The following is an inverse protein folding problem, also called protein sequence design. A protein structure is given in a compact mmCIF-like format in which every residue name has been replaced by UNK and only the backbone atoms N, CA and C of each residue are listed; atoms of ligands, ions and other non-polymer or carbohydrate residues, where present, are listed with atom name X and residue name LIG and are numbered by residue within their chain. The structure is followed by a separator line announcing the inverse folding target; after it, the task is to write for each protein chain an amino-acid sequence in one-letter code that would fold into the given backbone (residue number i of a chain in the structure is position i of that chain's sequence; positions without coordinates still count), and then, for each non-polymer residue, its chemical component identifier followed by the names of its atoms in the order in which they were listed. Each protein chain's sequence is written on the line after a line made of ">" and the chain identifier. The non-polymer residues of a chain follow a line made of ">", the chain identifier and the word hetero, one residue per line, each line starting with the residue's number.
data_IF_370606672840
#
_entry.id   IF_370606672840
#
_cell.length_a   1.000
_cell.length_b   1.000
_cell.length_c   1.000
_cell.angle_alpha   90.00
_cell.angle_beta   90.00
_cell.angle_gamma   90.00
#
_symmetry.space_group_name_H-M   'P 1'
#
loop_
_entity.id
_entity.type
_entity.pdbx_description
1 polymer ?
#
# COMPACT_ATOMS: atom_id res chain seq x y z
N UNK A 1 -3.79 15.76 5.66
CA UNK A 1 -3.77 15.32 6.93
C UNK A 1 -3.93 14.11 6.83
N UNK A 2 -2.22 13.33 7.29
CA UNK A 2 -1.79 11.97 7.30
C UNK A 2 -2.88 11.36 8.97
N UNK A 3 -3.16 10.15 8.77
CA UNK A 3 -4.07 9.62 9.50
C UNK A 3 -3.24 7.98 9.72
N UNK A 4 -2.52 8.39 11.26
CA UNK A 4 -1.94 6.98 11.63
C UNK A 4 -2.59 6.12 12.29
N UNK A 5 -2.61 4.79 11.76
CA UNK A 5 -3.46 3.52 12.16
C UNK A 5 -2.88 2.68 13.01
N UNK A 6 -2.71 2.50 14.07
CA UNK A 6 -2.02 1.55 14.87
C UNK A 6 -2.78 0.36 15.05
N UNK A 7 -1.78 -0.72 14.57
CA UNK A 7 -3.03 -2.34 14.68
C UNK A 7 -1.51 -3.43 15.14
N UNK A 8 -2.34 -4.89 15.28
CA UNK A 8 -1.21 -5.88 15.33
C UNK A 8 -1.50 -7.12 14.66
N UNK A 9 -0.64 -7.65 14.34
CA UNK A 9 -0.65 -8.84 13.58
C UNK A 9 0.09 -9.91 14.25
N UNK A 10 -0.80 -10.81 13.98
CA UNK A 10 -0.09 -12.43 14.80
C UNK A 10 1.04 -12.64 14.38
N UNK A 11 1.95 -13.09 15.28
CA UNK A 11 3.11 -14.07 14.90
C UNK A 11 3.15 -14.86 15.69
N UNK A 12 4.28 -16.20 15.36
CA UNK A 12 4.81 -17.45 16.05
C UNK A 12 5.38 -17.18 17.78
N UNK A 13 5.85 -15.26 17.36
CA UNK A 13 6.87 -14.81 18.59
C UNK A 13 5.66 -14.59 19.51
N UNK A 14 3.95 -13.96 18.92
CA UNK A 14 3.36 -12.89 19.32
C UNK A 14 2.88 -11.78 18.80
N UNK A 15 1.92 -11.38 19.09
CA UNK A 15 1.03 -9.72 18.37
C UNK A 15 2.27 -8.77 18.41
N UNK A 16 2.59 -8.80 16.90
CA UNK A 16 3.50 -7.35 16.34
C UNK A 16 2.92 -6.39 16.22
N UNK A 17 3.27 -5.25 16.70
CA UNK A 17 2.41 -3.85 16.54
C UNK A 17 3.09 -3.48 15.30
N UNK A 18 2.24 -2.87 14.64
CA UNK A 18 2.34 -2.05 13.42
C UNK A 18 1.50 -0.80 13.15
N UNK A 19 1.83 -0.36 12.12
CA UNK A 19 0.71 1.02 11.65
C UNK A 19 0.82 1.18 10.05
N UNK A 20 -0.50 1.87 9.99
CA UNK A 20 -0.49 2.29 8.29
C UNK A 20 -0.86 3.72 8.35
N UNK A 21 -0.79 4.22 7.29
CA UNK A 21 -1.35 5.76 6.83
C UNK A 21 -2.29 5.27 5.92
N UNK A 22 -3.29 6.22 6.73
CA UNK A 22 -4.76 6.52 5.83
C UNK A 22 -4.77 8.30 5.12
N UNK A 23 -5.09 9.19 4.26
CA UNK A 23 -5.14 10.31 4.36
C UNK A 23 -6.45 10.68 3.65
N UNK A 24 -6.39 11.84 4.36
CA UNK A 24 -7.93 12.80 4.23
C UNK A 24 -7.30 13.89 3.56
N UNK A 25 -7.64 14.15 2.42
CA UNK A 25 -8.09 15.91 1.60
C UNK A 25 -9.16 16.31 2.24
N UNK A 26 -9.07 17.60 2.38
CA UNK A 26 -10.35 18.18 2.61
C UNK A 26 -10.18 19.71 2.29
N UNK A 27 -11.45 19.77 1.23
CA UNK A 27 -11.69 20.69 1.10
C UNK A 27 -13.17 21.50 1.05
N UNK A 28 -13.31 22.89 0.46
CA UNK A 28 -14.28 23.41 0.65
C UNK A 28 -15.60 22.44 0.78
N UNK A 29 -15.84 21.41 -0.13
CA UNK A 29 -17.20 21.06 -0.75
C UNK A 29 -17.60 19.53 -0.34
N UNK A 30 -15.98 18.88 -0.39
CA UNK A 30 -16.45 17.79 0.08
C UNK A 30 -14.50 16.87 0.75
N UNK A 31 -14.75 15.79 1.58
CA UNK A 31 -14.00 15.17 1.89
C UNK A 31 -13.80 14.28 1.14
N UNK A 32 -11.96 13.80 0.54
CA UNK A 32 -11.82 12.74 0.29
C UNK A 32 -11.25 11.88 0.70
N UNK A 33 -11.18 10.01 1.09
CA UNK A 33 -10.24 9.52 2.03
C UNK A 33 -9.05 8.90 1.19
N UNK A 34 -8.31 8.75 1.06
CA UNK A 34 -7.29 7.80 0.58
C UNK A 34 -6.78 6.48 1.69
N UNK A 35 -7.38 5.28 1.46
CA UNK A 35 -6.99 4.10 2.12
C UNK A 35 -7.87 3.97 3.44
N UNK A 36 -8.51 3.31 3.93
CA UNK A 36 -9.53 3.04 4.80
C UNK A 36 -8.98 2.48 6.43
N UNK A 37 -7.49 1.71 5.78
CA UNK A 37 -6.55 0.99 7.29
C UNK A 37 -7.43 -0.05 7.11
N UNK A 38 -7.09 -0.74 8.81
CA UNK A 38 -7.82 -1.96 9.51
C UNK A 38 -9.18 -1.77 9.26
N UNK A 39 -9.82 -3.37 10.02
CA UNK A 39 -11.01 -2.71 10.55
C UNK A 39 -10.99 -2.23 11.54
N UNK A 40 -12.00 -1.54 11.82
CA UNK A 40 -12.10 -0.74 13.19
C UNK A 40 -11.28 0.66 13.27
N UNK A 41 -10.71 1.15 12.09
CA UNK A 41 -9.91 2.28 11.36
C UNK A 41 -11.05 3.41 11.32
N UNK A 42 -11.97 3.20 11.30
CA UNK A 42 -13.03 3.96 11.34
C UNK A 42 -13.21 5.08 12.15
N UNK A 43 -13.33 4.51 13.12
CA UNK A 43 -13.63 4.94 14.62
C UNK A 43 -12.65 6.08 14.50
N UNK A 44 -11.43 5.67 14.05
CA UNK A 44 -10.31 7.17 14.50
C UNK A 44 -10.18 8.06 12.81
N UNK A 45 -10.42 7.60 11.90
CA UNK A 45 -10.68 8.55 10.75
C UNK A 45 -11.99 9.44 10.88
N UNK A 46 -13.12 9.26 11.18
CA UNK A 46 -14.06 9.75 11.86
C UNK A 46 -13.30 11.10 13.06
N UNK A 47 -12.71 10.53 13.90
CA UNK A 47 -12.42 11.33 15.20
C UNK A 47 -12.09 12.68 14.07
N UNK A 48 -10.75 11.87 13.39
CA UNK A 48 -9.99 13.24 12.51
C UNK A 48 -10.86 13.90 11.81
N UNK A 49 -11.88 13.53 11.64
CA UNK A 49 -13.16 14.18 10.73
C UNK A 49 -13.70 15.02 11.48
N UNK A 50 -13.87 14.85 12.99
CA UNK A 50 -14.71 15.70 13.50
C UNK A 50 -13.71 16.80 14.20
N UNK A 51 -12.67 16.48 14.47
CA UNK A 51 -11.49 17.52 15.21
C UNK A 51 -11.14 18.42 13.96
N UNK A 52 -11.38 18.70 12.88
CA UNK A 52 -11.64 19.68 11.61
C UNK A 52 -12.53 19.94 11.65
N UNK A 53 -13.98 19.77 12.64
CA UNK A 53 -14.78 20.54 12.60
C UNK A 53 -16.00 19.51 11.67
N UNK A 54 -15.70 19.02 11.16
CA UNK A 54 -16.54 18.28 9.85
C UNK A 54 -17.35 17.16 10.36
N UNK A 55 -18.43 16.70 9.35
CA UNK A 55 -19.36 15.27 9.51
C UNK A 55 -18.63 13.82 9.08
N UNK A 56 -18.68 12.51 9.79
CA UNK A 56 -18.22 11.81 8.63
C UNK A 56 -19.09 11.73 7.44
N UNK A 57 -20.13 12.15 7.74
CA UNK A 57 -21.20 11.50 6.06
C UNK A 57 -20.62 13.09 4.87
N UNK A 58 -19.69 13.49 5.61
CA UNK A 58 -19.19 14.49 4.18
C UNK A 58 -17.73 13.92 3.15
N UNK A 59 -17.35 12.73 4.12
CA UNK A 59 -16.46 12.22 3.22
C UNK A 59 -17.45 11.27 2.30
N UNK A 60 -17.30 11.75 0.73
CA UNK A 60 -18.08 12.02 -0.16
C UNK A 60 -17.17 10.40 -1.62
N UNK A 61 -16.06 10.56 -1.08
CA UNK A 61 -15.47 9.62 -1.63
C UNK A 61 -14.57 8.56 -1.20
N UNK A 62 -13.81 7.40 -1.50
CA UNK A 62 -12.94 6.49 -0.96
C UNK A 62 -12.16 5.74 -1.69
N UNK A 63 -10.90 6.39 -2.30
CA UNK A 63 -9.68 6.01 -3.16
C UNK A 63 -9.01 4.43 -2.18
N UNK A 64 -9.14 3.72 -2.86
CA UNK A 64 -7.94 2.54 -2.71
C UNK A 64 -7.21 2.12 -3.41
N UNK A 65 -6.20 2.64 -3.10
CA UNK A 65 -4.53 1.98 -4.06
C UNK A 65 -4.69 0.69 -3.85
N UNK A 66 -4.74 0.02 -3.42
CA UNK A 66 -4.93 -1.40 -3.51
C UNK A 66 -5.55 -2.23 -2.67
N UNK A 67 -5.49 -3.78 -2.80
CA UNK A 67 -6.66 -4.12 -2.01
C UNK A 67 -6.28 -5.10 -0.91
N UNK A 68 -4.84 -4.60 -0.52
CA UNK A 68 -4.66 -5.38 0.91
C UNK A 68 -5.06 -5.17 2.01
N UNK A 69 -5.17 -6.13 2.85
CA UNK A 69 -6.13 -6.13 4.33
C UNK A 69 -5.66 -4.74 4.98
N UNK A 70 -4.59 -3.96 5.00
CA UNK A 70 -4.67 -2.88 6.08
C UNK A 70 -4.92 -1.65 5.23
N UNK A 71 -5.26 -1.67 4.12
CA UNK A 71 -5.55 -0.68 3.46
C UNK A 71 -7.60 -0.56 3.09
N UNK A 72 -8.00 -1.80 2.75
CA UNK A 72 -9.43 -2.35 2.51
C UNK A 72 -10.31 -2.12 3.92
N UNK A 73 -9.50 -2.60 4.96
CA UNK A 73 -10.41 -3.42 6.36
C UNK A 73 -11.00 -2.21 6.78
N UNK A 74 -11.09 -1.15 6.79
CA UNK A 74 -12.47 0.00 7.17
C UNK A 74 -13.12 0.52 6.63
N UNK A 75 -13.07 -0.19 4.97
CA UNK A 75 -13.79 0.72 3.93
C UNK A 75 -15.11 0.39 3.87
N UNK A 76 -15.36 -1.27 4.61
CA UNK A 76 -17.33 -1.36 4.32
C UNK A 76 -17.92 -0.28 5.70
N UNK A 77 -17.08 -0.17 6.87
CA UNK A 77 -17.86 0.35 7.85
C UNK A 77 -17.79 1.96 7.14
N UNK A 78 -16.65 2.10 6.63
CA UNK A 78 -16.83 3.77 6.16
C UNK A 78 -18.34 4.30 5.33
N UNK A 79 -18.08 3.15 4.34
CA UNK A 79 -19.04 3.18 3.16
C UNK A 79 -20.28 2.61 3.52
N UNK A 80 -20.92 2.29 4.89
CA UNK A 80 -21.87 1.71 5.32
C UNK A 80 -22.61 3.19 6.08
N UNK A 81 -21.66 3.73 6.82
CA UNK A 81 -21.71 5.07 7.69
C UNK A 81 -21.98 6.38 6.74
N UNK A 82 -21.48 6.48 5.54
CA UNK A 82 -20.99 7.64 4.74
C UNK A 82 -21.71 7.71 3.62
N UNK A 83 -22.16 6.80 2.93
CA UNK A 83 -22.71 6.11 1.54
C UNK A 83 -21.42 7.34 0.65
N UNK A 84 -20.61 6.71 0.94
CA UNK A 84 -19.13 7.02 -0.40
C UNK A 84 -19.21 6.69 -1.08
N UNK A 85 -18.43 6.64 -2.31
CA UNK A 85 -18.51 6.34 -3.68
C UNK A 85 -16.87 5.83 -3.42
N UNK A 86 -16.76 4.30 -3.50
CA UNK A 86 -15.47 3.92 -3.57
C UNK A 86 -14.83 3.77 -5.10
N UNK A 87 -13.81 4.35 -5.06
CA UNK A 87 -12.60 4.00 -6.32
C UNK A 87 -11.46 3.50 -6.19
N UNK A 88 -11.55 2.20 -6.99
CA UNK A 88 -9.85 1.60 -7.53
C UNK A 88 -9.65 1.01 -8.39
N UNK A 89 -8.35 0.45 -8.76
CA UNK A 89 -7.95 -0.41 -10.02
C UNK A 89 -8.80 -0.97 -10.47
N UNK A 90 -9.10 -1.60 -11.81
CA UNK A 90 -9.49 -2.46 -11.85
C UNK A 90 -9.11 -4.28 -11.49
N UNK A 91 -8.06 -4.12 -11.64
CA UNK A 91 -6.65 -4.96 -11.02
C UNK A 91 -7.34 -5.47 -10.12
N UNK A 92 -7.54 -4.38 -8.47
CA UNK A 92 -7.62 -5.05 -7.74
C UNK A 92 -9.25 -5.30 -7.32
N UNK A 93 -10.36 -4.80 -8.52
CA UNK A 93 -11.34 -5.04 -7.83
C UNK A 93 -12.26 -6.29 -7.28
N UNK A 94 -11.68 -7.44 -7.59
CA UNK A 94 -11.83 -9.24 -7.72
C UNK A 94 -11.82 -8.98 -5.80
N UNK A 95 -10.67 -8.67 -5.66
CA UNK A 95 -10.27 -8.60 -4.11
C UNK A 95 -11.30 -7.97 -3.06
N UNK A 96 -11.40 -6.89 -3.86
CA UNK A 96 -12.17 -5.33 -2.45
C UNK A 96 -13.95 -6.21 -2.92
N UNK A 97 -14.24 -6.59 -4.01
CA UNK A 97 -15.77 -6.85 -4.06
C UNK A 97 -15.79 -8.59 -3.54
N UNK A 98 -14.76 -9.32 -3.02
CA UNK A 98 -14.52 -10.85 -2.42
C UNK A 98 -13.73 -10.45 -1.87
N UNK A 99 -13.62 -10.55 -0.47
CA UNK A 99 -12.64 -10.58 0.60
C UNK A 99 -12.56 -12.10 1.09
N UNK A 100 -13.11 -12.87 0.76
CA UNK A 100 -13.08 -14.52 0.86
C UNK A 100 -12.39 -15.13 -0.02
N UNK A 101 -12.21 -14.54 -1.41
CA UNK A 101 -11.28 -14.96 -2.66
C UNK A 101 -9.88 -14.28 -2.29
N UNK A 102 -10.12 -13.39 -1.83
CA UNK A 102 -8.63 -12.58 -1.10
C UNK A 102 -7.57 -13.62 -0.07
N UNK A 103 -8.72 -13.84 0.99
CA UNK A 103 -8.07 -14.77 2.01
C UNK A 103 -7.72 -16.05 1.41
N UNK A 104 -8.50 -16.91 0.77
CA UNK A 104 -7.93 -17.96 -0.13
C UNK A 104 -6.43 -17.87 -1.05
N UNK A 105 -6.73 -16.45 -1.99
CA UNK A 105 -5.84 -16.63 -2.52
C UNK A 105 -4.47 -15.88 -2.29
N UNK A 106 -4.43 -15.31 -1.18
CA UNK A 106 -3.61 -14.42 -0.86
C UNK A 106 -3.65 -14.00 0.74
N UNK A 107 -3.27 -15.59 1.66
CA UNK A 107 -3.76 -15.57 2.94
C UNK A 107 -2.90 -14.68 3.80
N UNK A 108 -2.95 -14.08 4.72
CA UNK A 108 -2.73 -13.32 5.56
C UNK A 108 -2.37 -13.71 6.89
N UNK A 109 -1.66 -13.20 7.89
CA UNK A 109 -1.99 -13.87 9.65
C UNK A 109 -3.08 -12.86 9.87
N UNK A 110 -4.27 -13.18 10.61
CA UNK A 110 -5.19 -12.37 11.30
C UNK A 110 -5.94 -11.77 10.36
N UNK A 111 -6.30 -12.18 9.02
CA UNK A 111 -6.97 -11.65 7.68
C UNK A 111 -8.27 -11.49 8.07
N UNK A 112 -9.24 -12.04 8.85
CA UNK A 112 -10.59 -11.57 9.27
C UNK A 112 -11.09 -10.74 10.41
N UNK A 113 -9.77 -10.40 11.19
CA UNK A 113 -9.79 -9.12 11.96
C UNK A 113 -9.47 -7.91 11.74
N UNK A 114 -8.38 -8.01 10.33
CA UNK A 114 -7.82 -6.89 9.80
C UNK A 114 -8.87 -6.40 8.57
N UNK A 115 -10.04 -7.31 8.08
CA UNK A 115 -10.84 -6.87 7.39
C UNK A 115 -12.03 -6.79 7.07
N UNK A 116 -13.18 -5.55 7.86
CA UNK A 116 -14.61 -5.47 8.38
C UNK A 116 -15.58 -6.59 6.99
N UNK A 117 -14.83 -6.47 5.86
CA UNK A 117 -15.85 -6.90 4.65
C UNK A 117 -15.86 -6.42 3.57
N UNK A 118 -16.26 -7.08 2.53
CA UNK A 118 -16.54 -6.53 1.31
C UNK A 118 -17.06 -5.31 0.65
N UNK A 119 -16.42 -4.56 0.11
CA UNK A 119 -17.26 -3.39 -0.80
C UNK A 119 -17.89 -2.99 -1.98
N UNK A 120 -18.14 -2.68 -2.46
CA UNK A 120 -18.19 -2.29 -4.05
C UNK A 120 -17.60 -1.27 -4.70
N UNK A 121 -16.99 -1.36 -5.70
CA UNK A 121 -15.94 -0.65 -5.78
C UNK A 121 -17.29 0.01 -7.11
N UNK A 122 -17.34 1.09 -7.24
CA UNK A 122 -18.54 2.14 -7.67
C UNK A 122 -17.93 2.70 -9.17
N UNK A 123 -16.47 3.29 -8.97
CA UNK A 123 -15.64 3.72 -10.12
C UNK A 123 -14.46 3.12 -10.51
N UNK A 124 -13.98 2.75 -11.60
CA UNK A 124 -12.34 2.25 -11.66
C UNK A 124 -12.18 3.31 -12.22
N UNK A 125 -10.83 2.89 -11.91
CA UNK A 125 -9.44 4.26 -12.00
C UNK A 125 -8.71 3.74 -12.87
N UNK A 126 -7.36 4.10 -13.91
CA UNK A 126 -6.62 3.70 -14.11
C UNK A 126 -5.47 4.82 -14.29
N UNK A 127 -4.49 4.54 -15.08
CA UNK A 127 -3.15 5.33 -15.26
C UNK A 127 -3.71 6.57 -16.04
N UNK A 128 -3.75 7.43 -15.61
CA UNK A 128 -3.97 8.91 -16.16
C UNK A 128 -4.85 9.72 -16.01
N UNK A 129 -5.63 8.72 -15.56
CA UNK A 129 -7.45 8.93 -14.73
C UNK A 129 -7.10 10.43 -13.50
N UNK A 130 -7.93 11.37 -13.46
CA UNK A 130 -8.44 12.40 -12.63
C UNK A 130 -9.40 12.26 -11.78
N UNK A 131 -9.28 12.86 -10.74
CA UNK A 131 -10.60 13.05 -9.68
C UNK A 131 -10.11 14.11 -9.33
N UNK A 132 -11.57 14.93 -9.31
CA UNK A 132 -11.49 16.33 -9.76
C UNK A 132 -11.56 16.47 -8.00
N UNK A 133 -11.40 17.63 -7.12
CA UNK A 133 -11.05 17.99 -5.66
C UNK A 133 -11.98 19.00 -5.45
N UNK A 134 -12.10 20.14 -6.80
CA UNK A 134 -12.39 21.42 -6.84
C UNK A 134 -11.19 22.28 -6.40
N UNK A 135 -11.95 23.48 -6.55
CA UNK A 135 -11.10 25.07 -6.42
C UNK A 135 -9.90 24.28 -7.56
N UNK A 136 -9.56 23.87 -8.47
CA UNK A 136 -8.75 23.67 -9.59
C UNK A 136 -7.77 22.62 -9.25
N UNK A 137 -7.65 21.89 -8.22
CA UNK A 137 -7.23 20.38 -7.34
C UNK A 137 -8.04 19.45 -8.55
N UNK A 138 -7.02 18.62 -8.46
CA UNK A 138 -7.20 17.35 -9.00
C UNK A 138 -6.08 16.29 -8.38
N UNK A 139 -6.29 15.06 -8.04
CA UNK A 139 -6.00 14.03 -7.92
C UNK A 139 -5.65 13.06 -9.00
N UNK A 140 -4.37 13.02 -10.00
CA UNK A 140 -4.22 12.23 -10.75
C UNK A 140 -3.84 11.24 -10.65
N UNK A 141 -4.07 9.87 -11.18
CA UNK A 141 -3.74 8.18 -10.79
C UNK A 141 -2.73 8.16 -11.67
N UNK A 142 -1.64 7.54 -11.22
CA UNK A 142 -0.53 6.74 -11.31
C UNK A 142 -0.46 5.41 -11.54
N UNK A 143 -0.76 4.61 -12.43
CA UNK A 143 -0.58 2.95 -12.18
C UNK A 143 1.13 3.03 -11.75
N UNK A 144 1.26 2.05 -10.41
CA UNK A 144 2.23 1.51 -9.61
C UNK A 144 2.32 0.14 -9.49
N UNK A 145 2.09 -0.97 -10.74
CA UNK A 145 1.85 -2.19 -10.34
C UNK A 145 3.57 -2.72 -9.32
N UNK A 146 3.65 -3.65 -9.13
CA UNK A 146 4.86 -4.58 -8.24
C UNK A 146 4.85 -4.93 -6.72
N UNK A 147 3.67 -4.06 -5.88
CA UNK A 147 3.25 -4.62 -4.61
C UNK A 147 2.35 -5.34 -4.66
N UNK A 148 1.08 -4.77 -5.86
CA UNK A 148 0.03 -5.76 -6.43
C UNK A 148 -0.15 -5.25 -7.93
N UNK A 149 -0.78 -6.16 -8.21
CA UNK A 149 -1.10 -6.26 -10.00
C UNK A 149 -1.79 -4.63 -10.30
N UNK A 150 -2.68 -3.97 -9.44
CA UNK A 150 -3.41 -2.68 -9.83
C UNK A 150 -2.87 -1.57 -8.58
N UNK A 151 -1.95 -1.65 -7.73
CA UNK A 151 -1.53 -0.29 -7.02
C UNK A 151 -1.37 0.66 -8.15
N UNK A 152 -1.95 1.98 -7.17
CA UNK A 152 -1.86 3.09 -7.71
C UNK A 152 -1.39 4.02 -6.92
N UNK A 153 -0.98 5.05 -7.02
CA UNK A 153 0.08 6.23 -6.68
C UNK A 153 -1.03 7.49 -6.88
N UNK A 154 -0.97 8.43 -6.39
CA UNK A 154 -1.98 9.57 -6.68
C UNK A 154 -1.15 10.75 -6.23
N UNK A 155 -1.07 11.69 -7.53
CA UNK A 155 -0.54 13.02 -7.26
C UNK A 155 -1.25 13.63 -7.22
N UNK A 156 -1.77 14.79 -6.18
CA UNK A 156 -2.26 15.91 -6.39
C UNK A 156 -1.71 17.15 -6.73
N UNK A 157 -2.46 17.81 -7.84
CA UNK A 157 -1.66 19.04 -8.13
C UNK A 157 -3.06 20.07 -7.68
N UNK A 158 -1.96 21.64 -7.97
CA UNK A 158 -0.84 21.81 -8.07
C UNK A 158 -0.11 21.47 -7.22
N UNK A 159 -0.48 21.47 -6.16
CA UNK A 159 0.54 21.62 -5.00
C UNK A 159 1.51 20.37 -4.93
N UNK A 160 1.81 19.35 -6.01
CA UNK A 160 2.49 18.57 -6.01
C UNK A 160 2.81 17.24 -4.60
N UNK A 161 1.59 17.03 -4.44
CA UNK A 161 1.80 15.87 -3.27
C UNK A 161 1.72 14.59 -3.57
N UNK A 162 2.69 14.01 -3.69
CA UNK A 162 2.15 11.98 -4.28
C UNK A 162 2.16 11.19 -2.18
N UNK A 163 1.44 10.80 -2.48
CA UNK A 163 0.67 9.75 -2.24
C UNK A 163 0.90 8.06 -2.67
N UNK A 164 1.90 7.83 -2.30
CA UNK A 164 1.85 6.52 -3.32
C UNK A 164 1.55 5.24 -2.69
N UNK A 165 0.71 4.80 -2.00
CA UNK A 165 0.42 3.61 -1.23
C UNK A 165 1.65 3.22 -0.57
N UNK A 166 1.73 1.36 -1.00
CA UNK A 166 2.86 0.89 -0.91
C UNK A 166 3.83 0.56 -1.94
N UNK A 167 3.70 1.24 -2.88
CA UNK A 167 4.75 1.64 -3.85
C UNK A 167 6.36 1.72 -4.26
N UNK A 168 6.52 2.26 -2.44
CA UNK A 168 8.03 2.26 -1.82
C UNK A 168 8.70 1.39 -0.75
N UNK A 169 8.75 0.78 -1.26
CA UNK A 169 9.26 -0.37 0.09
C UNK A 169 10.57 0.28 0.92
N UNK A 170 9.95 -0.15 2.28
CA UNK A 170 10.82 0.78 3.20
C UNK A 170 11.96 -0.23 3.55
N UNK A 171 13.28 0.49 3.52
CA UNK A 171 14.28 -0.12 3.74
C UNK A 171 14.94 -1.19 4.72
N UNK A 172 15.24 -2.38 5.01
CA UNK A 172 15.11 -3.60 5.97
C UNK A 172 13.88 -3.47 7.32
N UNK A 173 12.10 -3.46 6.36
CA UNK A 173 11.26 -4.06 6.18
C UNK A 173 10.82 -5.19 5.37
N UNK A 174 10.00 -5.91 5.87
CA UNK A 174 10.08 -6.81 5.05
C UNK A 174 9.47 -6.01 3.35
N UNK A 175 10.10 -7.33 2.68
CA UNK A 175 10.07 -7.24 1.09
C UNK A 175 8.66 -7.94 0.56
N UNK A 176 7.24 -6.99 0.48
CA UNK A 176 5.81 -7.40 0.01
C UNK A 176 5.81 -6.90 -0.76
N UNK A 177 5.73 -7.41 -2.55
CA UNK A 177 5.58 -7.25 -3.57
C UNK A 177 4.97 -8.46 -4.35
N UNK A 178 4.52 -8.19 -5.51
CA UNK A 178 3.88 -9.82 -6.41
C UNK A 178 4.95 -9.60 -7.55
N UNK A 179 5.37 -8.09 -7.76
CA UNK A 179 5.90 -8.35 -8.82
C UNK A 179 7.67 -7.39 -9.02
N UNK A 180 9.34 -7.97 -8.74
CA UNK A 180 9.71 -6.80 -8.31
C UNK A 180 10.66 -5.97 -9.25
N UNK A 181 10.21 -6.59 -10.82
CA UNK A 181 10.57 -5.68 -11.92
C UNK A 181 9.84 -4.59 -11.92
N UNK A 182 8.56 -4.91 -12.38
CA UNK A 182 7.29 -4.19 -12.04
C UNK A 182 7.38 -2.95 -11.00
N UNK A 183 7.88 -2.98 -9.34
CA UNK A 183 8.31 -2.13 -8.59
C UNK A 183 9.37 -1.88 -8.68
N UNK A 184 10.54 -2.07 -9.38
CA UNK A 184 11.64 -0.79 -9.86
C UNK A 184 11.11 -0.36 -11.02
N UNK A 185 9.69 -0.18 -12.39
CA UNK A 185 9.82 0.24 -13.09
C UNK A 185 8.81 1.34 -12.81
N UNK A 186 8.02 1.06 -12.03
CA UNK A 186 7.16 1.81 -10.83
C UNK A 186 7.48 2.98 -9.92
N UNK A 187 8.82 2.29 -9.29
CA UNK A 187 9.69 3.46 -8.46
C UNK A 187 10.60 4.54 -9.67
N UNK A 188 10.89 3.91 -10.91
CA UNK A 188 11.87 4.61 -11.49
C UNK A 188 10.72 6.02 -12.57
N UNK A 189 9.38 5.26 -12.74
CA UNK A 189 8.24 6.19 -12.84
C UNK A 189 8.25 7.59 -12.07
N UNK A 190 7.91 7.25 -10.51
CA UNK A 190 7.80 8.07 -9.82
C UNK A 190 8.92 8.84 -9.67
N UNK A 191 9.97 8.54 -9.75
CA UNK A 191 11.48 9.39 -9.29
C UNK A 191 11.14 10.50 -10.60
N UNK A 192 10.88 10.23 -11.64
CA UNK A 192 10.85 10.86 -13.15
C UNK A 192 9.83 12.30 -13.17
N UNK A 193 8.60 12.23 -11.30
CA UNK A 193 7.93 13.36 -11.52
C UNK A 193 8.71 14.48 -10.67
N UNK A 194 9.09 15.29 -11.46
CA UNK A 194 9.70 17.01 -11.17
C UNK A 194 9.02 17.24 -10.06
N UNK A 195 9.41 18.14 -9.02
CA UNK A 195 9.17 19.34 -8.06
C UNK A 195 8.15 18.59 -7.20
N UNK A 196 7.68 17.00 -6.93
CA UNK A 196 7.28 16.86 -5.82
C UNK A 196 7.70 17.52 -4.77
N UNK A 197 6.51 18.34 -3.76
CA UNK A 197 6.73 18.58 -2.58
C UNK A 197 6.50 18.45 -1.06
N UNK A 198 5.87 17.07 -1.47
CA UNK A 198 5.66 15.86 0.20
C UNK A 198 5.31 14.45 -0.98
N UNK A 199 6.15 13.96 0.04
CA UNK A 199 5.81 12.21 -0.17
C UNK A 199 4.76 11.85 1.21
N UNK A 200 3.53 11.00 0.93
CA UNK A 200 2.84 10.75 1.87
C UNK A 200 2.82 8.94 1.68
N UNK A 201 4.03 7.96 2.39
CA UNK A 201 3.73 6.70 1.79
C UNK A 201 3.13 6.01 3.51
N UNK A 202 2.23 4.84 2.90
CA UNK A 202 1.35 4.16 3.88
C UNK A 202 2.40 3.51 5.02
N UNK A 203 3.67 3.47 5.14
CA UNK A 203 4.36 2.87 6.10
C UNK A 203 5.56 3.91 6.62
N UNK A 204 5.74 5.02 6.17
CA UNK A 204 6.86 5.94 6.85
C UNK A 204 5.98 7.30 6.99
N UNK A 205 6.82 7.93 7.55
CA UNK A 205 6.06 9.48 8.07
C UNK A 205 6.54 10.13 7.20
N UNK A 206 5.58 11.31 7.14
CA UNK A 206 5.44 12.15 5.81
C UNK A 206 6.50 12.87 5.76
N UNK A 207 7.52 13.00 4.12
CA UNK A 207 8.71 13.57 3.64
C UNK A 207 8.47 14.60 2.91
N UNK A 208 9.18 15.80 3.35
CA UNK A 208 8.93 17.02 2.22
C UNK A 208 10.63 17.17 2.13
N UNK A 209 10.34 18.02 0.71
CA UNK A 209 11.91 18.60 -0.19
C UNK A 209 12.68 17.60 -0.76
N UNK A 210 13.89 17.63 -0.16
CA UNK A 210 15.19 16.48 -0.72
C UNK A 210 14.68 14.90 -0.25
N UNK A 211 14.39 15.01 1.02
CA UNK A 211 14.07 13.28 1.54
C UNK A 211 13.05 12.67 0.81
N UNK A 212 11.95 13.51 -0.42
CA UNK A 212 11.22 12.53 -1.03
C UNK A 212 11.72 11.92 -1.91
N UNK A 213 12.65 12.38 -2.36
CA UNK A 213 13.49 11.30 -3.45
C UNK A 213 14.54 10.68 -2.84
N UNK A 214 14.94 10.80 -2.02
CA UNK A 214 15.96 9.70 -1.02
C UNK A 214 15.16 8.82 -0.44
N UNK A 215 13.68 9.19 -0.29
CA UNK A 215 12.95 7.81 -0.14
C UNK A 215 13.12 6.99 -0.69
N UNK A 216 12.74 7.73 -2.43
CA UNK A 216 12.26 6.39 -3.26
C UNK A 216 13.78 5.46 -3.83
N UNK A 217 14.60 6.68 -3.71
CA UNK A 217 15.75 5.85 -4.15
C UNK A 217 16.32 4.62 -3.46
N UNK A 218 16.07 5.17 -1.87
CA UNK A 218 16.04 3.78 -0.90
C UNK A 218 15.07 2.58 -1.10
N UNK A 219 14.13 2.84 -1.27
CA UNK A 219 12.80 1.98 -1.56
C UNK A 219 13.22 1.17 -3.12
N UNK A 220 13.85 1.95 -3.90
CA UNK A 220 14.65 1.11 -5.59
C UNK A 220 15.47 0.31 -5.26
N UNK A 221 17.02 1.24 -4.24
CA UNK A 221 17.94 0.09 -3.80
C UNK A 221 17.44 -0.94 -3.20
N UNK A 222 16.43 -1.00 -2.05
CA UNK A 222 16.09 -2.09 -1.32
C UNK A 222 15.78 -3.23 -2.18
N UNK A 223 14.39 -2.87 -3.14
CA UNK A 223 14.19 -3.74 -4.15
C UNK A 223 15.60 -4.60 -4.94
N UNK A 224 16.61 -3.82 -5.22
CA UNK A 224 17.37 -4.20 -6.01
C UNK A 224 18.40 -5.14 -5.16
N UNK A 225 18.68 -4.60 -4.13
CA UNK A 225 19.22 -5.53 -2.74
C UNK A 225 18.79 -7.36 -2.55
N UNK A 226 17.14 -7.02 -2.64
CA UNK A 226 16.77 -8.28 -2.05
C UNK A 226 16.75 -9.39 -3.68
N UNK A 227 16.98 -8.36 -5.03
CA UNK A 227 16.86 -9.39 -6.11
C UNK A 227 18.67 -9.74 -6.31
N UNK A 228 19.32 -9.03 -6.04
CA UNK A 228 20.88 -9.37 -6.27
C UNK A 228 21.15 -10.68 -5.32
N UNK A 229 20.11 -10.36 -3.68
CA UNK A 229 20.60 -11.65 -2.98
C UNK A 229 19.66 -12.73 -3.25
N UNK A 230 18.75 -13.12 -3.62
CA UNK A 230 17.96 -14.15 -4.83
C UNK A 230 19.29 -14.50 -5.21
N UNK A 231 19.56 -14.00 -6.67
CA UNK A 231 20.51 -14.36 -7.26
C UNK A 231 21.61 -14.81 -7.02
N UNK A 232 22.24 -14.21 -5.77
CA UNK A 232 23.32 -14.72 -5.92
C UNK A 232 23.46 -16.17 -4.86
N UNK A 233 22.12 -16.41 -4.12
CA UNK A 233 21.91 -17.86 -3.65
C UNK A 233 21.67 -18.55 -4.07
N UNK A 234 20.71 -18.45 -5.13
CA UNK A 234 20.27 -19.16 -5.73
C UNK A 234 21.24 -20.02 -7.28
N UNK A 235 22.49 -19.19 -7.57
CA UNK A 235 23.63 -19.35 -8.40
C UNK A 235 24.50 -20.37 -7.04
N UNK A 236 24.89 -20.06 -6.09
CA UNK A 236 25.39 -20.62 -5.08
C UNK A 236 24.52 -22.06 -4.61
N UNK A 237 23.57 -22.34 -4.80
CA UNK A 237 23.08 -23.62 -4.55
C UNK A 237 21.83 -23.80 -5.21
N UNK A 238 22.32 -24.43 -6.61
CA UNK A 238 21.26 -24.87 -8.19
C UNK A 238 20.49 -26.27 -6.98
N UNK A 239 19.28 -25.76 -7.40
CA UNK A 239 18.07 -26.24 -7.15
C UNK A 239 17.55 -26.51 -5.80
N UNK A 240 17.88 -25.45 -4.92
CA UNK A 240 17.32 -24.93 -3.61
C UNK A 240 16.18 -24.65 -3.48
N UNK A 241 15.46 -25.24 -2.39
CA UNK A 241 13.49 -25.19 -2.39
C UNK A 241 13.38 -23.72 -1.71
N UNK A 242 12.28 -23.32 -2.08
CA UNK A 242 12.00 -22.17 -1.90
C UNK A 242 12.04 -21.52 -1.01
N UNK A 243 11.24 -22.37 0.99
CA UNK A 243 11.63 -22.23 2.11
C UNK A 243 13.04 -21.65 2.83
N UNK A 244 14.12 -22.73 1.91
CA UNK A 244 14.75 -22.73 2.17
C UNK A 244 15.99 -21.20 1.79
N UNK A 245 15.58 -21.54 0.77
CA UNK A 245 16.19 -19.66 -0.62
C UNK A 245 15.84 -18.30 0.37
N UNK A 246 14.36 -18.70 0.80
CA UNK A 246 13.80 -17.47 1.55
C UNK A 246 14.32 -17.50 3.02
N UNK A 247 14.76 -18.43 4.02
CA UNK A 247 15.56 -18.13 5.06
C UNK A 247 16.81 -17.57 4.63
N UNK A 248 17.69 -18.10 3.50
CA UNK A 248 18.88 -17.67 2.99
C UNK A 248 18.94 -16.15 2.87
N UNK A 249 18.07 -15.81 2.00
CA UNK A 249 18.31 -14.48 1.40
C UNK A 249 17.79 -13.65 2.60
N UNK A 250 16.44 -13.81 3.78
CA UNK A 250 15.94 -13.32 5.08
C UNK A 250 17.38 -13.00 5.73
N UNK A 251 18.36 -14.12 5.90
CA UNK A 251 19.51 -13.80 6.89
C UNK A 251 20.53 -12.80 5.56
N UNK A 252 20.77 -12.95 4.58
CA UNK A 252 21.96 -12.24 3.48
C UNK A 252 21.51 -10.64 3.59
N UNK A 253 20.02 -10.48 3.46
CA UNK A 253 19.65 -8.92 3.38
C UNK A 253 19.37 -8.35 4.82
N UNK A 254 19.87 -8.79 5.95
CA UNK A 254 19.54 -8.29 7.50
C UNK A 254 18.57 -8.26 8.36
N UNK A 255 17.13 -9.13 7.61
CA UNK A 255 16.27 -9.31 8.46
C UNK A 255 16.22 -10.47 9.60
N UNK A 256 15.53 -10.32 10.62
CA UNK A 256 15.08 -11.24 11.46
C UNK A 256 14.70 -12.89 11.29
N UNK A 257 14.87 -13.94 11.26
CA UNK A 257 14.45 -15.19 11.21
C UNK A 257 13.05 -15.46 10.49
N UNK A 258 12.31 -14.85 11.28
CA UNK A 258 10.98 -14.83 11.57
C UNK A 258 9.81 -13.75 10.43
N UNK A 259 11.35 -13.36 9.52
CA UNK A 259 10.65 -12.83 8.40
C UNK A 259 10.38 -13.60 7.29
N UNK A 260 11.12 -14.86 7.08
CA UNK A 260 10.75 -16.07 6.40
C UNK A 260 9.18 -16.29 6.37
N UNK A 261 8.31 -15.50 6.37
CA UNK A 261 7.03 -15.93 6.64
C UNK A 261 6.58 -16.06 4.70
N UNK A 262 4.98 -16.56 5.05
CA UNK A 262 4.54 -17.05 3.78
C UNK A 262 4.42 -15.69 2.61
N UNK A 263 4.12 -14.47 2.94
CA UNK A 263 4.13 -12.96 2.32
C UNK A 263 5.49 -12.93 2.11
N UNK A 264 6.68 -13.03 2.33
CA UNK A 264 7.72 -12.88 2.01
C UNK A 264 8.72 -14.29 1.14
N UNK A 265 8.21 -15.33 1.72
CA UNK A 265 7.90 -16.46 0.51
C UNK A 265 7.24 -16.15 -1.30
N UNK A 266 6.41 -15.78 -0.90
CA UNK A 266 5.74 -14.97 -1.81
C UNK A 266 6.41 -14.32 -2.74
N UNK A 267 7.10 -13.42 -2.40
CA UNK A 267 8.11 -12.28 -2.96
C UNK A 267 9.11 -12.73 -3.33
N UNK A 268 9.48 -13.98 -2.29
CA UNK A 268 11.08 -14.25 -3.07
C UNK A 268 10.72 -15.38 -4.22
N UNK A 269 9.26 -15.98 -4.66
CA UNK A 269 9.04 -16.62 -5.54
C UNK A 269 8.74 -15.83 -6.72
N UNK A 270 8.72 -14.71 -6.78
CA UNK A 270 8.65 -13.70 -7.52
C UNK A 270 9.96 -13.53 -8.74
N UNK A 271 10.99 -13.23 -7.71
CA UNK A 271 12.42 -12.92 -8.02
C UNK A 271 12.68 -14.61 -8.89
N UNK A 272 11.85 -15.41 -8.78
CA UNK A 272 12.49 -16.70 -9.28
C UNK A 272 11.93 -17.25 -10.69
N UNK A 273 11.10 -16.68 -10.96
CA UNK A 273 9.98 -16.36 -12.44
C UNK A 273 11.15 -16.19 -13.38
N UNK A 274 12.00 -15.74 -13.29
CA UNK A 274 12.73 -15.34 -14.66
C UNK A 274 13.87 -15.99 -14.88
N UNK A 275 14.05 -17.25 -13.73
CA UNK A 275 15.56 -18.27 -14.26
C UNK A 275 15.40 -19.10 -15.38
#
# INVERSE_FOLDING_TARGET
>A
HPIRIPFTVPSPSGPVPRFVFSFLIATKESLVLIDAGVHGSEQRIFGEVRDLGRKPEEIGFLVLTHSHPDHIGGAMAIQEATGCSIAAHPAERKWIEDTQCQERERPVPGFRDLVGGPVRVSRLIGDGDSITLGAGRALQVIHTPGHSSGSISLLMRPEMILFSGDAIPVPGDLPIYDDPDASIESLERLMNIEHITYLFSSWAEPKGGEEVYFTMDDGHAWVKEVSRAVSLITVAHPGIGLDHLTRLVVKEIGLPAEAANPMVIRTIKAHTRKS
#
